data_IF_588705288447
#
_entry.id   IF_588705288447
#
_cell.length_a   1.000
_cell.length_b   1.000
_cell.length_c   1.000
_cell.angle_alpha   90.00
_cell.angle_beta   90.00
_cell.angle_gamma   90.00
#
_symmetry.space_group_name_H-M   'P 1'
#
loop_
_entity.id
_entity.type
_entity.pdbx_description
1 polymer ?
#
# COMPACT_ATOMS: atom_id res chain seq x y z
N UNK A 1 -17.66 -18.44 15.75
CA UNK A 1 -18.15 -17.15 15.01
C UNK A 1 -18.18 -15.94 16.50
N UNK A 2 -19.38 -16.30 16.96
CA UNK A 2 -19.79 -14.84 18.24
C UNK A 2 -18.48 -14.71 19.19
N UNK A 3 -18.44 -16.26 19.94
CA UNK A 3 -17.37 -16.12 20.42
C UNK A 3 -16.02 -15.38 20.36
N UNK A 4 -15.22 -15.99 18.99
CA UNK A 4 -14.23 -15.71 18.66
C UNK A 4 -13.93 -14.08 17.95
N UNK A 5 -15.42 -13.60 18.11
CA UNK A 5 -15.55 -12.18 18.02
C UNK A 5 -15.21 -11.68 19.03
N UNK A 6 -16.11 -12.00 19.90
CA UNK A 6 -16.20 -11.01 21.18
C UNK A 6 -14.99 -11.48 22.21
N UNK A 7 -14.17 -12.68 21.69
CA UNK A 7 -13.08 -13.04 22.54
C UNK A 7 -11.37 -12.29 21.89
N UNK A 8 -11.80 -11.45 20.70
CA UNK A 8 -10.51 -10.65 20.12
C UNK A 8 -9.93 -11.70 19.21
N UNK A 9 -10.27 -12.84 19.04
CA UNK A 9 -9.40 -13.57 18.19
C UNK A 9 -9.63 -13.61 16.65
N UNK A 10 -10.91 -12.90 16.31
CA UNK A 10 -11.42 -12.50 14.48
C UNK A 10 -11.60 -10.92 14.50
N UNK A 11 -11.25 -10.39 14.00
CA UNK A 11 -11.08 -9.32 13.19
C UNK A 11 -12.04 -8.89 11.91
N UNK A 12 -12.83 -8.41 12.03
CA UNK A 12 -13.70 -8.15 10.70
C UNK A 12 -12.78 -7.65 10.04
N UNK A 13 -13.08 -8.41 8.71
CA UNK A 13 -12.67 -7.94 7.32
C UNK A 13 -12.36 -6.45 6.76
N UNK A 14 -13.46 -6.03 6.95
CA UNK A 14 -13.47 -4.34 7.12
C UNK A 14 -12.53 -3.74 7.78
N UNK A 15 -12.69 -3.80 8.74
CA UNK A 15 -11.82 -3.20 9.87
C UNK A 15 -10.40 -3.65 9.49
N UNK A 16 -9.66 -4.21 9.00
CA UNK A 16 -8.63 -4.77 8.74
C UNK A 16 -8.42 -3.72 7.05
N UNK A 17 -9.13 -4.25 5.99
CA UNK A 17 -9.02 -3.15 5.20
C UNK A 17 -9.18 -1.97 5.14
N UNK A 18 -9.58 -1.29 6.37
CA UNK A 18 -9.71 0.08 6.23
C UNK A 18 -8.32 0.30 7.25
N UNK A 19 -7.24 -0.38 8.29
CA UNK A 19 -6.54 0.04 8.23
C UNK A 19 -5.66 -0.24 7.82
N UNK A 20 -5.09 -1.59 6.78
CA UNK A 20 -4.39 -1.53 5.69
C UNK A 20 -4.56 -0.24 4.73
N UNK A 21 -5.89 0.08 4.64
CA UNK A 21 -5.83 1.33 3.84
C UNK A 21 -4.80 2.75 4.35
N UNK A 22 -5.06 2.97 5.21
CA UNK A 22 -4.61 3.52 6.29
C UNK A 22 -3.14 3.70 5.95
N UNK A 23 -2.41 2.46 6.13
CA UNK A 23 -1.58 2.27 5.97
C UNK A 23 -0.34 2.46 4.50
N UNK A 24 -1.14 2.01 4.01
CA UNK A 24 -1.09 2.39 2.49
C UNK A 24 -0.66 3.88 1.97
N UNK A 25 -1.74 4.71 2.43
CA UNK A 25 -1.61 5.87 2.34
C UNK A 25 -0.59 6.80 2.91
N UNK A 26 -0.56 6.49 4.27
CA UNK A 26 0.47 7.13 4.97
C UNK A 26 2.31 6.66 4.54
N UNK A 27 2.05 5.43 3.99
CA UNK A 27 3.78 5.26 3.71
C UNK A 27 3.57 5.90 2.33
N UNK A 28 2.63 5.60 1.25
CA UNK A 28 2.57 6.79 -0.39
C UNK A 28 2.99 8.06 0.58
N UNK A 29 2.35 8.74 1.20
CA UNK A 29 2.28 10.11 1.64
C UNK A 29 3.77 10.49 2.51
N UNK A 30 4.26 9.46 2.91
CA UNK A 30 5.81 9.76 3.36
C UNK A 30 6.66 9.27 2.09
N UNK A 31 6.60 8.68 0.70
CA UNK A 31 6.95 8.41 -0.33
C UNK A 31 7.67 9.79 -0.82
N UNK A 32 5.70 10.35 -1.43
CA UNK A 32 5.91 11.57 -1.46
C UNK A 32 6.38 12.83 -1.46
N UNK A 33 6.35 12.91 -0.14
CA UNK A 33 7.18 14.11 0.40
C UNK A 33 8.99 13.82 0.81
N UNK A 34 9.63 12.89 -0.02
CA UNK A 34 10.87 11.90 0.45
C UNK A 34 11.69 13.36 -0.37
N UNK A 35 11.29 13.85 -1.79
CA UNK A 35 12.24 14.39 -2.31
C UNK A 35 12.25 15.50 -1.43
N UNK A 36 11.16 16.37 -1.20
CA UNK A 36 11.14 17.97 -0.26
C UNK A 36 12.24 17.84 0.94
N UNK A 37 12.47 16.47 1.59
CA UNK A 37 13.06 15.97 2.66
C UNK A 37 14.39 16.19 2.26
N UNK A 38 15.07 15.31 1.30
CA UNK A 38 16.12 15.44 0.96
C UNK A 38 16.91 16.69 0.70
N UNK A 39 15.70 17.23 -0.30
CA UNK A 39 16.59 18.76 -1.04
C UNK A 39 16.87 19.74 0.14
N UNK A 40 15.61 19.77 1.25
CA UNK A 40 15.91 20.72 2.36
C UNK A 40 17.16 20.01 3.34
N UNK A 41 17.11 19.13 3.91
CA UNK A 41 18.19 18.28 4.71
C UNK A 41 19.18 17.56 4.54
N UNK A 42 18.86 17.40 2.99
CA UNK A 42 20.61 16.98 2.85
C UNK A 42 21.12 17.79 1.77
N UNK A 43 20.78 19.11 1.10
CA UNK A 43 21.20 19.88 -0.10
C UNK A 43 21.20 19.14 -1.42
N UNK A 44 20.65 17.87 -1.34
CA UNK A 44 20.61 17.34 -3.05
C UNK A 44 20.57 18.39 -4.05
N UNK A 45 20.80 18.26 -5.12
CA UNK A 45 20.92 18.76 -6.71
C UNK A 45 20.04 18.56 -6.90
N UNK A 46 18.97 19.60 -7.99
CA UNK A 46 17.94 19.41 -8.76
C UNK A 46 17.93 17.36 -9.76
N UNK A 47 19.21 17.40 -10.07
CA UNK A 47 18.97 16.04 -11.01
C UNK A 47 19.28 14.95 -10.40
N UNK A 48 19.74 14.65 -8.97
CA UNK A 48 19.37 13.75 -7.99
C UNK A 48 17.82 13.49 -7.41
N UNK A 49 17.42 14.69 -6.88
CA UNK A 49 15.67 14.61 -6.88
C UNK A 49 14.96 14.26 -7.96
N UNK A 50 15.31 14.23 -9.23
CA UNK A 50 14.47 14.11 -10.44
C UNK A 50 14.74 12.54 -10.26
N UNK A 51 15.52 12.07 -10.18
CA UNK A 51 16.34 10.40 -9.83
C UNK A 51 14.92 9.38 -8.55
N UNK A 52 15.39 10.48 -7.48
CA UNK A 52 14.77 10.19 -6.54
C UNK A 52 13.32 9.75 -6.78
N UNK A 53 12.10 11.01 -7.46
CA UNK A 53 11.42 10.91 -7.77
C UNK A 53 10.65 10.42 -8.88
N UNK A 54 11.36 9.68 -9.84
CA UNK A 54 11.35 8.73 -10.89
C UNK A 54 11.06 6.99 -10.25
N UNK A 55 12.26 7.13 -9.34
CA UNK A 55 12.36 5.89 -8.43
C UNK A 55 11.11 5.80 -7.07
N UNK A 56 10.36 6.96 -6.89
CA UNK A 56 8.96 6.52 -5.87
C UNK A 56 7.47 6.52 -6.84
N UNK A 57 8.18 7.27 -8.03
CA UNK A 57 6.50 6.99 -8.99
C UNK A 57 7.26 5.46 -9.27
N UNK A 58 8.12 4.85 -10.12
CA UNK A 58 8.19 3.53 -10.34
C UNK A 58 7.84 2.64 -9.44
N UNK A 59 8.03 2.66 -7.69
CA UNK A 59 7.64 1.76 -6.87
C UNK A 59 5.99 2.09 -6.54
N UNK A 60 5.80 2.87 -6.67
CA UNK A 60 3.74 3.36 -6.49
C UNK A 60 3.17 2.41 -7.87
N UNK A 61 3.97 2.62 -8.82
CA UNK A 61 3.50 1.96 -10.43
C UNK A 61 3.49 0.31 -9.99
N UNK A 62 4.80 -0.50 -9.58
CA UNK A 62 4.66 -1.19 -9.18
C UNK A 62 3.99 -2.00 -7.78
N UNK A 63 3.51 -1.10 -6.79
CA UNK A 63 2.55 -1.45 -5.88
C UNK A 63 1.33 -1.35 -5.94
N UNK A 64 0.89 -0.59 -7.15
CA UNK A 64 -0.11 -0.94 -7.68
C UNK A 64 -0.91 -1.96 -8.64
N UNK A 65 0.32 -2.23 -9.40
CA UNK A 65 0.08 -3.69 -10.00
C UNK A 65 0.04 -4.64 -9.30
N UNK A 66 0.58 -4.91 -7.93
CA UNK A 66 0.67 -6.07 -7.60
C UNK A 66 -0.94 -6.24 -6.54
N UNK A 67 -1.20 -5.00 -6.13
CA UNK A 67 -2.47 -5.03 -5.56
C UNK A 67 -3.99 -5.08 -6.75
N UNK A 68 -4.04 -5.01 -7.50
CA UNK A 68 -4.23 -5.33 -8.95
C UNK A 68 -4.56 -6.93 -9.07
N UNK A 69 -3.36 -7.36 -9.40
CA UNK A 69 -3.02 -9.03 -9.31
C UNK A 69 -3.53 -9.41 -8.49
N UNK A 70 -3.32 -9.33 -7.11
CA UNK A 70 -4.01 -10.10 -5.80
C UNK A 70 -5.36 -9.80 -5.73
N UNK A 71 -6.14 -8.97 -6.21
CA UNK A 71 -7.50 -9.02 -6.40
C UNK A 71 -8.08 -9.86 -7.35
N UNK A 72 -7.33 -9.59 -8.93
CA UNK A 72 -7.71 -10.81 -9.76
C UNK A 72 -7.86 -12.20 -9.69
N UNK A 73 -6.62 -12.83 -8.53
CA UNK A 73 -6.60 -13.77 -8.50
C UNK A 73 -7.55 -14.41 -7.31
N UNK A 74 -7.52 -13.47 -6.65
CA UNK A 74 -8.69 -13.40 -5.42
C UNK A 74 -10.06 -13.79 -5.96
N UNK A 75 -10.68 -12.87 -6.67
CA UNK A 75 -11.91 -12.91 -7.29
C UNK A 75 -11.11 -14.65 -8.55
N UNK A 76 -10.68 -14.80 -8.93
CA UNK A 76 -10.73 -15.96 -9.65
C UNK A 76 -11.17 -17.37 -8.44
N UNK A 77 -9.88 -17.36 -7.61
CA UNK A 77 -10.32 -18.38 -6.99
C UNK A 77 -11.49 -18.14 -6.18
N UNK A 78 -12.40 -17.41 -5.87
CA UNK A 78 -14.03 -17.07 -5.43
C UNK A 78 -14.36 -17.70 -6.42
N UNK A 79 -14.50 -17.61 -7.88
CA UNK A 79 -15.37 -18.38 -8.90
C UNK A 79 -15.47 -19.88 -8.70
N UNK A 80 -14.12 -20.13 -8.65
CA UNK A 80 -13.44 -21.78 -8.63
C UNK A 80 -13.94 -22.69 -7.60
N UNK A 81 -14.32 -21.94 -6.44
CA UNK A 81 -15.19 -22.32 -4.99
C UNK A 81 -16.71 -22.45 -5.02
N UNK A 82 -17.81 -21.85 -6.01
CA UNK A 82 -19.16 -22.08 -6.49
C UNK A 82 -18.99 -22.77 -7.44
N UNK A 83 -18.60 -23.34 -8.21
CA UNK A 83 -18.99 -24.91 -8.98
C UNK A 83 -18.68 -25.93 -8.57
#
# INVERSE_FOLDING_TARGET
>A
LKYERDTGELVPSFEVAQEMGFLAKAVVQSLDTLPDILERDCGLPPVALMRVQQVIDDLRDQMAQQIQQNNDDQEKHNIDEDD
#
